data_IF_421614264657
#
_entry.id   IF_421614264657
#
_cell.length_a   1.000
_cell.length_b   1.000
_cell.length_c   1.000
_cell.angle_alpha   90.00
_cell.angle_beta   90.00
_cell.angle_gamma   90.00
#
_symmetry.space_group_name_H-M   'P 1'
#
loop_
_entity.id
_entity.type
_entity.pdbx_description
1 polymer ?
#
# COMPACT_ATOMS: atom_id res chain seq x y z
N UNK A 1 -6.76 -8.92 -15.14
CA UNK A 1 -7.19 -8.48 -13.72
C UNK A 1 -6.04 -7.63 -13.05
N UNK A 2 -4.67 -7.52 -12.96
CA UNK A 2 -4.41 -6.20 -12.25
C UNK A 2 -4.36 -4.90 -12.60
N UNK A 3 -4.77 -4.63 -13.42
CA UNK A 3 -5.33 -2.90 -13.61
C UNK A 3 -6.75 -2.27 -12.95
N UNK A 4 -7.70 -3.57 -12.97
CA UNK A 4 -8.83 -3.11 -12.48
C UNK A 4 -8.66 -2.63 -10.85
N UNK A 5 -7.74 -4.25 -10.41
CA UNK A 5 -7.54 -4.22 -8.95
C UNK A 5 -6.38 -2.76 -8.24
N UNK A 6 -5.64 -2.14 -9.36
CA UNK A 6 -4.98 -1.04 -8.79
C UNK A 6 -5.38 0.24 -8.52
N UNK A 7 -6.86 -0.10 -9.94
CA UNK A 7 -7.62 1.43 -9.40
C UNK A 7 -8.47 1.24 -7.97
N UNK A 8 -9.31 0.46 -7.82
CA UNK A 8 -9.91 -0.39 -6.56
C UNK A 8 -8.73 0.29 -5.20
N UNK A 9 -8.09 -0.60 -5.78
CA UNK A 9 -6.73 0.06 -4.21
C UNK A 9 -6.33 1.57 -4.34
N UNK A 10 -6.20 2.40 -5.52
CA UNK A 10 -5.34 3.66 -5.78
C UNK A 10 -7.08 4.20 -4.93
N UNK A 11 -8.05 3.76 -5.53
CA UNK A 11 -9.65 4.55 -4.78
C UNK A 11 -9.24 4.81 -3.45
N UNK A 12 -9.38 3.28 -2.79
CA UNK A 12 -9.38 3.25 -1.48
C UNK A 12 -8.24 3.75 -1.04
N UNK A 13 -6.91 3.95 -1.06
CA UNK A 13 -5.83 4.00 -0.40
C UNK A 13 -6.03 6.07 -0.13
N UNK A 14 -6.37 7.29 -0.75
CA UNK A 14 -6.35 8.31 -1.19
C UNK A 14 -7.14 9.18 0.13
N UNK A 15 -8.29 8.48 0.30
CA UNK A 15 -9.11 9.11 1.59
C UNK A 15 -8.10 8.12 2.77
N UNK A 16 -7.67 6.88 3.07
CA UNK A 16 -7.42 6.62 3.81
C UNK A 16 -6.00 7.07 4.09
N UNK A 17 -5.15 7.71 3.41
CA UNK A 17 -3.69 8.61 3.51
C UNK A 17 -4.11 9.92 4.00
N UNK A 18 -5.26 10.47 3.34
CA UNK A 18 -6.01 11.60 3.43
C UNK A 18 -6.52 12.14 4.45
N UNK A 19 -7.23 11.27 5.16
CA UNK A 19 -7.77 11.17 6.47
C UNK A 19 -7.15 11.44 7.92
N UNK A 20 -6.29 10.71 8.21
CA UNK A 20 -5.27 11.23 9.49
C UNK A 20 -5.10 12.79 9.52
N UNK A 21 -4.54 12.93 8.60
CA UNK A 21 -3.70 14.22 7.96
C UNK A 21 -4.70 15.58 8.33
N UNK A 22 -6.29 15.58 7.31
CA UNK A 22 -7.32 16.30 7.64
C UNK A 22 -7.70 16.19 8.74
N UNK A 23 -7.97 15.38 9.18
CA UNK A 23 -8.79 15.12 10.69
C UNK A 23 -7.87 16.44 12.05
N UNK A 24 -6.32 16.32 11.97
CA UNK A 24 -5.48 17.21 12.72
C UNK A 24 -5.56 18.51 11.98
N UNK A 25 -5.87 18.56 10.67
CA UNK A 25 -5.74 19.85 10.34
C UNK A 25 -7.16 20.73 10.76
N UNK A 26 -8.15 19.61 10.81
CA UNK A 26 -9.68 20.33 11.24
C UNK A 26 -9.08 20.60 12.77
N UNK A 27 -8.45 19.78 13.43
CA UNK A 27 -8.46 20.27 14.85
C UNK A 27 -7.87 21.42 15.65
N UNK A 28 -6.65 21.53 13.97
CA UNK A 28 -5.40 22.58 14.86
C UNK A 28 -6.27 24.20 14.24
N UNK A 29 -6.88 24.20 12.98
CA UNK A 29 -7.53 25.39 12.23
C UNK A 29 -9.03 25.62 12.89
N UNK A 30 -9.94 24.87 13.16
CA UNK A 30 -11.36 24.96 13.31
C UNK A 30 -11.52 24.91 15.25
N UNK A 31 -10.82 24.16 16.20
CA UNK A 31 -10.77 24.00 16.92
C UNK A 31 -9.20 24.45 17.93
N UNK A 32 -9.13 24.99 17.66
CA UNK A 32 -8.10 25.63 18.12
C UNK A 32 -6.97 25.26 19.19
N UNK A 33 -7.27 23.87 19.27
CA UNK A 33 -6.29 23.13 20.38
C UNK A 33 -4.73 23.15 20.00
N UNK A 34 -3.87 23.19 20.90
CA UNK A 34 -2.30 23.31 20.45
C UNK A 34 -2.02 21.56 20.50
N UNK A 35 -0.84 21.76 19.27
CA UNK A 35 -0.62 20.95 19.06
C UNK A 35 0.73 20.01 20.01
N UNK A 36 -0.25 18.67 20.41
CA UNK A 36 0.28 17.19 20.94
C UNK A 36 1.14 16.90 20.62
N UNK A 37 1.73 16.15 21.42
CA UNK A 37 2.77 15.30 21.07
C UNK A 37 1.98 13.88 19.88
N UNK A 38 0.81 13.99 20.65
CA UNK A 38 0.14 12.22 20.48
C UNK A 38 -0.44 12.81 18.99
N UNK A 39 -0.67 13.79 18.42
CA UNK A 39 -0.96 14.31 16.86
C UNK A 39 0.47 13.64 15.85
N UNK A 40 1.34 13.77 16.26
CA UNK A 40 2.26 13.19 15.58
C UNK A 40 2.11 11.71 15.10
N UNK A 41 1.51 10.88 15.42
CA UNK A 41 1.00 9.43 15.23
C UNK A 41 0.32 9.98 13.62
N UNK A 42 -1.12 11.00 13.72
CA UNK A 42 -1.69 11.11 12.45
C UNK A 42 -0.91 11.38 11.43
N UNK A 43 -0.13 12.61 11.66
CA UNK A 43 0.77 12.89 11.04
C UNK A 43 1.22 11.98 10.01
N UNK A 44 2.23 11.21 11.20
CA UNK A 44 3.17 9.83 10.55
C UNK A 44 2.45 9.28 9.66
N UNK A 45 1.42 8.61 10.21
CA UNK A 45 0.14 7.79 8.89
C UNK A 45 0.08 8.59 7.52
N UNK A 46 -0.35 9.89 7.85
CA UNK A 46 -0.25 10.56 6.53
C UNK A 46 0.95 10.42 5.49
N UNK A 47 2.03 10.65 5.97
CA UNK A 47 2.94 10.69 5.24
C UNK A 47 3.04 9.30 4.96
N UNK A 48 3.55 8.13 5.79
CA UNK A 48 2.95 6.47 4.92
C UNK A 48 2.26 6.44 3.66
N UNK A 49 0.49 6.84 4.35
CA UNK A 49 0.03 7.02 3.12
C UNK A 49 0.14 7.79 2.27
N UNK A 50 0.92 8.85 1.67
CA UNK A 50 1.29 9.24 0.52
C UNK A 50 2.35 8.68 -0.15
N UNK A 51 3.34 8.10 0.58
CA UNK A 51 4.64 6.79 0.14
C UNK A 51 3.76 5.73 -0.41
N UNK A 52 2.74 5.49 0.25
CA UNK A 52 2.26 4.40 -0.50
C UNK A 52 1.50 4.81 -1.71
N UNK A 53 0.80 5.84 -2.04
CA UNK A 53 -0.30 6.31 -3.06
C UNK A 53 1.40 6.58 -4.01
N UNK A 54 2.46 7.08 -3.81
CA UNK A 54 3.38 7.40 -4.76
C UNK A 54 3.83 5.92 -5.65
N UNK A 55 4.36 4.92 -4.24
CA UNK A 55 4.06 3.22 -4.83
C UNK A 55 3.00 2.75 -5.66
N UNK A 56 2.11 2.89 -5.73
CA UNK A 56 0.90 2.27 -6.37
C UNK A 56 0.60 3.20 -7.48
N UNK A 57 1.40 4.56 -7.37
CA UNK A 57 1.28 5.19 -8.96
C UNK A 57 2.75 4.59 -9.56
N UNK A 58 3.61 4.37 -9.53
CA UNK A 58 5.17 4.00 -9.85
C UNK A 58 4.50 2.60 -10.02
N UNK A 59 3.77 2.00 -9.63
CA UNK A 59 3.72 0.44 -9.93
C UNK A 59 3.08 -0.05 -10.62
N UNK A 60 2.06 1.11 -11.11
CA UNK A 60 0.85 0.48 -12.09
C UNK A 60 1.07 0.46 -13.43
N UNK A 61 2.61 0.43 -14.11
CA UNK A 61 2.74 -0.62 -14.91
C UNK A 61 2.95 -1.76 -14.85
N UNK A 62 3.53 -2.11 -13.39
CA UNK A 62 4.19 -3.70 -13.59
C UNK A 62 3.30 -4.64 -14.39
N UNK A 63 1.74 -4.40 -14.09
CA UNK A 63 0.55 -5.31 -15.16
C UNK A 63 0.86 -5.43 -16.09
N UNK A 64 1.34 -4.40 -16.90
CA UNK A 64 1.80 -4.09 -18.37
C UNK A 64 3.35 -4.96 -18.95
N UNK A 65 4.14 -5.22 -17.97
CA UNK A 65 5.31 -6.33 -17.67
C UNK A 65 5.14 -7.66 -17.79
N UNK A 66 3.89 -8.05 -17.83
CA UNK A 66 3.37 -9.94 -18.36
C UNK A 66 3.71 -9.56 -19.76
N UNK A 67 2.81 -8.52 -21.05
CA UNK A 67 2.35 -8.70 -21.83
C UNK A 67 3.55 -8.24 -23.13
N UNK A 68 4.65 -7.50 -22.89
CA UNK A 68 5.53 -6.59 -23.00
C UNK A 68 6.77 -6.81 -22.84
N UNK A 69 8.41 -7.32 -23.38
CA UNK A 69 9.61 -7.39 -22.86
C UNK A 69 10.21 -6.32 -22.63
N UNK A 70 9.40 -4.89 -22.05
CA UNK A 70 9.56 -3.87 -21.59
C UNK A 70 10.47 -3.77 -20.42
N UNK A 71 11.56 -3.15 -20.04
CA UNK A 71 12.16 -3.12 -18.90
C UNK A 71 11.10 -3.05 -17.56
N UNK A 72 11.77 -3.24 -16.37
CA UNK A 72 10.99 -3.14 -15.09
C UNK A 72 11.40 -2.09 -14.42
N UNK A 73 9.71 -1.14 -14.44
CA UNK A 73 10.13 0.28 -13.27
C UNK A 73 10.68 0.09 -12.16
N UNK A 74 11.86 1.07 -12.13
CA UNK A 74 12.79 1.10 -11.29
C UNK A 74 11.72 1.66 -10.20
N UNK A 75 11.45 0.99 -8.84
CA UNK A 75 10.79 1.47 -7.81
C UNK A 75 11.76 1.60 -6.33
N UNK A 76 12.44 2.43 -5.76
CA UNK A 76 13.36 2.88 -4.47
C UNK A 76 13.30 1.28 -3.75
N UNK A 77 13.69 1.26 -3.47
CA UNK A 77 13.44 -0.19 -2.18
C UNK A 77 13.04 1.00 -0.57
N UNK A 78 12.81 1.66 -0.72
CA UNK A 78 12.26 2.64 0.41
C UNK A 78 11.01 2.86 0.32
N UNK A 79 9.92 2.97 -0.79
CA UNK A 79 8.70 2.67 -1.27
C UNK A 79 8.08 1.84 -0.77
N UNK A 80 9.17 0.19 -1.04
CA UNK A 80 8.54 -0.73 -0.70
C UNK A 80 8.52 -0.72 0.91
N UNK A 81 9.22 -0.46 1.33
CA UNK A 81 9.39 -0.33 2.62
C UNK A 81 8.27 0.43 2.94
N UNK A 82 8.14 1.56 3.13
CA UNK A 82 6.90 2.58 3.05
C UNK A 82 5.46 1.85 2.61
N UNK A 83 5.64 1.30 1.92
CA UNK A 83 4.13 0.98 1.50
C UNK A 83 3.74 -0.79 2.81
N UNK A 84 4.72 -1.30 2.77
CA UNK A 84 4.48 -2.53 3.48
C UNK A 84 4.25 -2.01 5.10
N UNK A 85 5.15 -1.01 5.49
CA UNK A 85 5.07 0.01 6.75
C UNK A 85 3.14 0.45 6.90
N UNK A 86 3.04 1.44 6.22
CA UNK A 86 1.36 1.67 5.99
C UNK A 86 0.45 0.79 5.76
N UNK A 87 0.80 -0.77 5.26
CA UNK A 87 -0.22 -1.95 5.03
C UNK A 87 -0.26 -2.50 6.76
N UNK A 88 0.91 -2.74 6.93
CA UNK A 88 1.39 -3.23 9.02
C UNK A 88 0.67 -2.33 9.64
N UNK A 89 0.79 -1.09 9.34
CA UNK A 89 0.37 0.00 10.76
C UNK A 89 -1.70 -0.04 10.50
N UNK A 90 -1.97 -0.17 9.28
CA UNK A 90 -3.71 -0.29 9.00
C UNK A 90 -3.93 -0.95 9.49
N UNK A 91 -3.44 -2.47 9.45
CA UNK A 91 -3.82 -3.56 9.66
C UNK A 91 -3.24 -3.62 11.44
N UNK A 92 -2.76 -3.29 11.81
CA UNK A 92 -2.36 -2.99 13.38
C UNK A 92 -3.84 -2.13 14.21
N UNK A 93 -3.75 -0.74 13.25
CA UNK A 93 -4.71 0.08 13.67
C UNK A 93 -5.68 -0.81 13.95
N UNK A 94 -6.98 -1.11 12.65
CA UNK A 94 -7.92 -2.32 12.99
C UNK A 94 -7.91 -3.09 14.04
N UNK A 95 -7.14 -3.80 14.32
CA UNK A 95 -6.94 -4.93 15.13
C UNK A 95 -6.73 -4.08 16.68
N UNK A 96 -6.20 -2.82 16.53
CA UNK A 96 -6.26 -2.71 18.24
C UNK A 96 -7.93 -1.77 18.39
N UNK A 97 -8.48 -1.36 17.07
CA UNK A 97 -9.79 -0.54 17.42
C UNK A 97 -10.69 -1.89 17.54
N UNK A 98 -10.78 -3.01 17.18
CA UNK A 98 -11.17 -3.96 17.48
C UNK A 98 -11.19 -4.55 19.14
N UNK A 99 -10.00 -4.34 19.75
CA UNK A 99 -9.89 -4.70 20.79
C UNK A 99 -10.54 -3.70 21.29
N UNK A 100 -10.64 -2.20 21.18
CA UNK A 100 -11.18 -0.85 21.74
C UNK A 100 -12.86 -1.49 21.85
N UNK A 101 -13.23 -1.63 20.80
CA UNK A 101 -14.71 -1.92 20.53
C UNK A 101 -15.06 -3.28 21.71
N UNK A 102 -14.43 -4.37 21.69
CA UNK A 102 -14.75 -5.17 22.78
C UNK A 102 -14.66 -4.68 24.01
N UNK A 103 -14.45 -3.75 24.53
CA UNK A 103 -14.74 -2.87 25.83
C UNK A 103 -15.29 -1.99 26.30
N UNK A 104 -16.23 -1.40 24.93
CA UNK A 104 -17.48 -0.68 24.80
C UNK A 104 -18.95 -1.08 25.21
N UNK A 105 -19.23 -0.87 25.63
CA UNK A 105 -20.66 -1.17 26.79
C UNK A 105 -22.09 -1.56 25.30
N UNK A 106 -22.68 -0.19 24.43
CA UNK A 106 -23.35 0.40 23.71
C UNK A 106 -23.47 -0.43 22.38
N UNK A 107 -24.43 -1.67 22.16
CA UNK A 107 -24.47 -2.08 20.91
C UNK A 107 -24.29 -1.04 19.38
N UNK A 108 -25.27 -0.24 19.91
CA UNK A 108 -25.23 1.20 19.03
C UNK A 108 -23.93 1.67 18.50
N UNK A 109 -22.89 2.03 18.78
CA UNK A 109 -21.66 2.41 19.25
C UNK A 109 -20.81 1.09 18.06
N UNK A 110 -21.04 -0.08 17.94
CA UNK A 110 -20.13 -1.15 17.19
C UNK A 110 -20.51 -1.00 16.09
N UNK A 111 -21.83 -0.77 15.82
CA UNK A 111 -21.84 -0.80 13.82
C UNK A 111 -21.26 0.51 13.40
N UNK A 112 -21.01 1.64 14.06
CA UNK A 112 -20.45 3.25 13.41
C UNK A 112 -19.11 2.49 13.35
N UNK A 113 -18.25 1.93 14.54
CA UNK A 113 -17.10 1.84 14.77
C UNK A 113 -16.56 0.60 13.16
N UNK A 114 -17.30 -0.62 13.36
CA UNK A 114 -16.73 -1.57 12.15
C UNK A 114 -17.00 -0.99 11.02
N UNK A 115 -17.76 0.19 10.66
CA UNK A 115 -17.74 1.27 9.10
C UNK A 115 -16.48 1.57 9.28
N UNK A 116 -15.46 1.91 10.19
CA UNK A 116 -14.01 2.32 10.03
C UNK A 116 -13.12 0.82 10.40
N UNK A 117 -13.19 0.24 11.32
CA UNK A 117 -12.59 -1.15 11.00
C UNK A 117 -12.29 -1.89 9.74
N UNK A 118 -13.35 -2.25 9.45
CA UNK A 118 -13.63 -3.10 7.95
C UNK A 118 -12.76 -2.88 7.20
N UNK A 119 -12.98 -1.15 6.78
CA UNK A 119 -12.04 -0.61 5.32
C UNK A 119 -10.48 -0.41 5.60
N UNK A 120 -10.15 0.02 6.55
CA UNK A 120 -8.40 -0.33 7.60
C UNK A 120 -8.26 -1.56 7.33
N UNK A 121 -9.09 -2.85 7.78
CA UNK A 121 -8.34 -4.06 8.00
C UNK A 121 -8.14 -4.71 6.27
N UNK A 122 -9.27 -4.49 5.83
CA UNK A 122 -9.41 -4.92 3.91
C UNK A 122 -7.77 -4.22 3.39
N UNK A 123 -7.74 -2.66 3.57
CA UNK A 123 -6.76 -2.19 3.00
C UNK A 123 -5.39 -2.59 3.39
N UNK A 124 -5.31 -2.55 4.40
CA UNK A 124 -4.14 -2.65 5.29
C UNK A 124 -3.43 -4.46 4.56
N UNK A 125 -4.50 -5.57 4.60
CA UNK A 125 -4.02 -6.45 4.40
C UNK A 125 -4.01 -6.77 2.79
N UNK A 126 -4.97 -6.20 1.75
CA UNK A 126 -4.67 -5.83 0.78
C UNK A 126 -3.51 -5.24 0.12
N UNK A 127 -3.09 -4.13 0.55
CA UNK A 127 -1.84 -3.36 0.33
C UNK A 127 -0.84 -4.78 0.42
N UNK A 128 -0.51 -5.27 1.34
CA UNK A 128 0.36 -6.22 1.99
C UNK A 128 0.38 -7.45 0.66
N UNK A 129 -0.70 -7.59 -0.02
CA UNK A 129 -0.75 -9.24 -0.61
C UNK A 129 -0.41 -8.64 -2.20
N UNK A 130 -0.59 -7.25 -2.40
CA UNK A 130 -0.24 -6.67 -3.82
C UNK A 130 1.24 -6.22 -3.65
N UNK A 131 1.83 -5.76 -2.24
CA UNK A 131 3.10 -5.97 -2.21
C UNK A 131 3.85 -6.98 -2.56
N UNK A 132 3.28 -8.13 -1.95
CA UNK A 132 3.83 -9.52 -2.44
C UNK A 132 3.58 -10.45 -3.55
N UNK A 133 2.45 -9.92 -3.94
CA UNK A 133 2.21 -10.61 -5.72
C UNK A 133 3.11 -9.73 -6.64
N UNK A 134 3.45 -8.10 -5.90
CA UNK A 134 4.40 -7.73 -7.04
C UNK A 134 5.60 -8.09 -7.08
N UNK A 135 6.04 -8.08 -5.63
CA UNK A 135 7.48 -8.80 -5.98
C UNK A 135 7.81 -10.24 -6.37
N UNK A 136 6.98 -10.92 -5.89
CA UNK A 136 6.61 -12.30 -6.67
C UNK A 136 6.95 -12.19 -8.33
N UNK A 137 5.86 -11.26 -9.15
CA UNK A 137 6.29 -11.26 -10.14
C UNK A 137 7.52 -10.99 -11.00
N UNK A 138 8.32 -9.64 -10.27
CA UNK A 138 9.31 -9.09 -10.68
C UNK A 138 10.42 -10.39 -10.87
N UNK A 139 10.49 -11.05 -9.47
CA UNK A 139 11.75 -12.04 -9.43
C UNK A 139 11.08 -13.04 -11.11
N UNK A 140 9.93 -13.50 -11.12
CA UNK A 140 9.68 -14.66 -12.04
C UNK A 140 10.22 -13.48 -13.64
N UNK A 141 9.95 -12.07 -13.62
CA UNK A 141 10.67 -11.47 -14.84
C UNK A 141 11.87 -11.51 -14.87
N UNK A 142 12.51 -11.28 -13.91
CA UNK A 142 13.66 -11.65 -13.71
C UNK A 142 14.55 -12.63 -14.22
N UNK A 143 13.43 -13.44 -13.81
CA UNK A 143 14.22 -15.62 -14.01
C UNK A 143 14.30 -15.49 -15.35
N UNK A 144 12.98 -15.22 -16.45
CA UNK A 144 12.68 -15.69 -17.64
C UNK A 144 13.88 -14.56 -18.30
N UNK A 145 14.02 -13.36 -17.79
CA UNK A 145 14.95 -12.18 -18.77
C UNK A 145 15.93 -13.24 -18.84
N UNK A 146 16.43 -13.08 -17.87
CA UNK A 146 17.51 -14.46 -17.75
C UNK A 146 18.36 -15.49 -18.18
N UNK A 147 17.24 -16.22 -18.48
CA UNK A 147 17.17 -17.27 -19.05
C UNK A 147 17.20 -16.76 -20.88
N UNK A 148 16.53 -16.00 -21.03
CA UNK A 148 16.29 -15.44 -22.68
C UNK A 148 18.33 -15.07 -22.59
N UNK A 149 18.54 -14.83 -22.58
CA UNK A 149 19.94 -13.62 -22.42
C UNK A 149 21.15 -14.78 -22.29
N UNK A 150 20.87 -15.85 -22.15
CA UNK A 150 21.68 -17.59 -21.73
C UNK A 150 21.57 -17.96 -23.35
N UNK A 151 20.28 -18.05 -23.43
CA UNK A 151 19.84 -18.54 -24.72
C UNK A 151 20.85 -18.22 -25.81
N UNK A 152 20.45 -17.07 -25.70
CA UNK A 152 21.30 -15.51 -26.78
C UNK A 152 22.23 -16.20 -26.90
N UNK A 153 23.12 -15.86 -25.68
CA UNK A 153 24.64 -16.20 -25.79
C UNK A 153 24.87 -17.92 -26.30
N UNK A 154 24.21 -18.55 -26.11
CA UNK A 154 24.38 -20.23 -26.41
C UNK A 154 24.83 -20.80 -27.82
N UNK A 155 22.90 -19.69 -28.61
CA UNK A 155 23.18 -19.81 -30.20
C UNK A 155 23.89 -18.79 -30.48
N UNK A 156 24.56 -17.89 -30.28
CA UNK A 156 25.28 -17.20 -31.11
C UNK A 156 26.72 -17.83 -31.10
N UNK A 157 27.10 -18.57 -29.88
CA UNK A 157 28.47 -19.46 -29.90
C UNK A 157 28.32 -20.90 -30.93
N UNK A 158 26.87 -21.60 -31.56
CA UNK A 158 27.24 -22.57 -32.32
C UNK A 158 27.07 -22.28 -33.86
N UNK A 159 26.88 -21.09 -33.98
CA UNK A 159 27.25 -20.66 -35.73
C UNK A 159 28.97 -20.15 -35.99
N UNK A 160 30.45 -20.37 -35.41
CA UNK A 160 31.38 -20.33 -35.78
C UNK A 160 31.83 -21.56 -36.48
#
# INVERSE_FOLDING_TARGET
>A
MGHIQKIILLVVIVPLALFPGGLISYILLFEKLAFETTMWIPVGMTILGICSLIFHFKTKNFYKLLNKQDSIPKVEPLFWILDIGFGVVYTLMSLYLMYVMNQLKPMREYTIMLAFIIPLFIAGIWTLLEAFYLNKLIQIHKFAHRHIEIEEIKGDGFSA
#
